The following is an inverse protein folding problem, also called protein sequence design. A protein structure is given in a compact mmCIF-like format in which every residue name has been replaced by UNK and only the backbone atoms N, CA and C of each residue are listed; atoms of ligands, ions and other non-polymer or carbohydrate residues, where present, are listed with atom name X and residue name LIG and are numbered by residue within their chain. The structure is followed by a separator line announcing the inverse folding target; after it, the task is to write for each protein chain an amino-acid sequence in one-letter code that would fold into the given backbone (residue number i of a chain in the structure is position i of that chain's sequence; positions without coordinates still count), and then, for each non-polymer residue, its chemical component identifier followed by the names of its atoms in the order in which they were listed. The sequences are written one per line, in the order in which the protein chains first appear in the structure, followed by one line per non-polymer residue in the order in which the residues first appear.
data_IF_263257254560
#
_entry.id   IF_263257254560
#
_cell.length_a   1.000
_cell.length_b   1.000
_cell.length_c   1.000
_cell.angle_alpha   90.00
_cell.angle_beta   90.00
_cell.angle_gamma   90.00
#
_symmetry.space_group_name_H-M   'P 1'
#
loop_
_entity.id
_entity.type
_entity.pdbx_description
1 polymer ?
#
# COMPACT_ATOMS: atom_id res chain seq x y z
N UNK A 1 -16.39 33.50 42.17
CA UNK A 1 -16.06 32.38 42.37
C UNK A 1 -16.22 31.44 41.21
N UNK A 2 -16.05 31.51 39.69
CA UNK A 2 -16.76 31.07 38.69
C UNK A 2 -15.76 31.14 37.34
N UNK A 3 -14.45 31.36 37.79
CA UNK A 3 -13.63 31.27 36.73
C UNK A 3 -12.22 31.07 36.39
N UNK A 4 -12.07 29.57 37.59
CA UNK A 4 -11.06 29.00 37.50
C UNK A 4 -11.09 27.70 37.42
N UNK A 5 -12.01 26.71 36.85
CA UNK A 5 -12.14 25.77 36.25
C UNK A 5 -12.12 25.31 34.95
N UNK A 6 -12.52 26.59 34.47
CA UNK A 6 -12.28 26.06 32.11
C UNK A 6 -10.93 25.86 31.52
N UNK A 7 -9.69 26.60 32.15
CA UNK A 7 -8.50 26.29 31.58
C UNK A 7 -8.09 24.81 31.56
N UNK A 8 -8.33 24.34 32.62
CA UNK A 8 -7.66 23.32 33.49
C UNK A 8 -8.75 21.52 32.50
N UNK A 9 -9.84 21.92 32.24
CA UNK A 9 -10.45 20.98 31.57
C UNK A 9 -10.37 20.86 30.13
N UNK A 10 -9.64 22.14 29.49
CA UNK A 10 -9.05 22.40 28.13
C UNK A 10 -7.94 22.25 27.86
N UNK A 11 -7.08 22.01 29.09
CA UNK A 11 -5.69 21.17 28.76
C UNK A 11 -5.31 19.91 29.09
N UNK A 12 -6.61 19.46 30.10
CA UNK A 12 -6.59 18.24 29.90
C UNK A 12 -6.63 17.22 28.66
N UNK A 13 -8.11 17.88 27.37
CA UNK A 13 -7.96 17.18 26.39
C UNK A 13 -6.95 16.64 25.77
N UNK A 14 -6.12 17.82 25.59
CA UNK A 14 -4.85 17.15 24.30
C UNK A 14 -3.97 16.31 25.14
N UNK A 15 -3.69 16.66 26.77
CA UNK A 15 -3.10 15.79 27.45
C UNK A 15 -3.18 14.35 27.10
N UNK A 16 -4.52 14.37 27.48
CA UNK A 16 -5.44 13.25 27.29
C UNK A 16 -5.24 12.06 26.10
N UNK A 17 -5.21 12.84 24.76
CA UNK A 17 -5.25 12.29 23.52
C UNK A 17 -3.97 11.83 23.23
N UNK A 18 -2.76 13.27 23.61
CA UNK A 18 -1.35 12.66 23.41
C UNK A 18 -0.82 11.46 24.52
N UNK A 19 -1.83 11.16 25.30
CA UNK A 19 -1.52 9.89 25.96
C UNK A 19 -1.85 8.52 25.65
N UNK A 20 -3.39 8.43 25.10
CA UNK A 20 -3.82 7.38 23.93
C UNK A 20 -2.93 7.23 23.06
N UNK A 21 -2.69 8.57 22.22
CA UNK A 21 -1.72 8.18 21.00
C UNK A 21 -0.31 7.60 21.27
N UNK A 22 0.22 7.81 22.62
CA UNK A 22 1.52 6.92 23.18
C UNK A 22 1.27 5.78 23.91
N UNK A 23 0.37 5.83 23.65
CA UNK A 23 -0.08 4.04 24.64
C UNK A 23 -0.84 3.69 23.36
N UNK A 24 -1.56 3.71 21.85
CA UNK A 24 -1.85 3.06 21.02
C UNK A 24 -1.17 3.18 19.99
N UNK A 25 -0.04 3.72 19.79
CA UNK A 25 1.14 4.03 19.05
C UNK A 25 1.90 1.98 19.24
N UNK A 26 2.03 2.04 20.29
CA UNK A 26 3.22 0.69 20.40
C UNK A 26 2.10 -0.85 20.28
N UNK A 27 1.03 -0.10 21.11
CA UNK A 27 -0.52 -1.55 20.44
C UNK A 27 -0.67 -1.85 18.88
N UNK A 28 -0.86 -0.55 18.22
CA UNK A 28 -1.06 -1.03 16.65
C UNK A 28 0.32 -1.34 16.34
N UNK A 29 1.44 -0.75 16.58
CA UNK A 29 3.06 -1.04 15.78
C UNK A 29 3.20 -2.71 16.40
N UNK A 30 2.75 -3.23 17.46
CA UNK A 30 2.44 -4.61 17.46
C UNK A 30 1.53 -5.70 16.93
N UNK A 31 0.20 -4.88 16.84
CA UNK A 31 -0.51 -5.80 16.15
C UNK A 31 -0.25 -5.71 14.51
N UNK A 32 0.53 -4.74 13.91
CA UNK A 32 0.50 -4.77 12.83
C UNK A 32 1.73 -5.80 12.51
N UNK A 33 2.59 -6.09 13.65
CA UNK A 33 3.93 -6.67 13.03
C UNK A 33 3.46 -8.17 13.75
N UNK A 34 2.30 -8.49 14.13
CA UNK A 34 1.45 -9.75 14.18
C UNK A 34 0.97 -10.53 13.10
N UNK A 35 0.07 -9.27 12.26
CA UNK A 35 -0.17 -9.46 11.08
C UNK A 35 0.80 -9.88 9.99
N UNK A 36 1.89 -9.04 10.10
CA UNK A 36 2.38 -9.73 9.13
C UNK A 36 3.77 -10.62 9.17
N UNK A 37 3.67 -11.53 10.57
CA UNK A 37 3.93 -12.54 10.74
C UNK A 37 3.23 -13.79 10.56
N UNK A 38 2.29 -13.18 10.66
CA UNK A 38 0.89 -14.31 9.55
C UNK A 38 0.45 -14.02 8.04
N UNK A 39 1.35 -13.19 7.28
CA UNK A 39 0.62 -13.05 6.21
C UNK A 39 2.44 -13.69 5.59
N UNK A 40 3.51 -13.34 6.18
CA UNK A 40 4.97 -14.84 6.17
C UNK A 40 4.34 -16.31 6.81
N UNK A 41 3.08 -16.79 7.65
CA UNK A 41 3.24 -17.76 7.57
C UNK A 41 1.94 -18.63 6.44
N UNK A 42 1.69 -17.78 5.31
CA UNK A 42 1.14 -18.04 4.40
C UNK A 42 2.41 -19.37 3.45
N UNK A 43 2.09 -20.51 3.09
CA UNK A 43 3.19 -21.21 2.05
C UNK A 43 3.84 -20.69 0.81
N UNK A 44 5.13 -20.71 0.69
CA UNK A 44 5.95 -20.15 -0.13
C UNK A 44 5.29 -20.78 -1.53
N UNK A 45 5.14 -22.14 -1.57
CA UNK A 45 4.64 -22.74 -2.69
C UNK A 45 3.48 -22.04 -3.28
N UNK A 46 2.92 -21.96 -2.51
CA UNK A 46 1.38 -21.39 -3.30
C UNK A 46 1.33 -19.83 -4.00
N UNK A 47 2.21 -19.18 -3.29
CA UNK A 47 2.30 -17.81 -3.66
C UNK A 47 3.08 -17.77 -5.03
N UNK A 48 4.57 -18.47 -4.86
CA UNK A 48 5.32 -18.86 -6.36
C UNK A 48 4.76 -19.35 -7.20
N UNK A 49 4.03 -20.55 -7.05
CA UNK A 49 3.20 -21.03 -8.20
C UNK A 49 2.32 -20.06 -8.87
N UNK A 50 1.38 -19.20 -8.08
CA UNK A 50 1.14 -18.07 -8.73
C UNK A 50 1.43 -16.81 -9.65
N UNK A 51 2.43 -15.99 -8.77
CA UNK A 51 3.55 -15.34 -9.32
C UNK A 51 4.14 -15.99 -10.35
N UNK A 52 4.63 -17.32 -10.58
CA UNK A 52 5.00 -18.13 -11.90
C UNK A 52 4.27 -18.15 -13.22
N UNK A 53 2.43 -17.22 -13.18
CA UNK A 53 1.37 -17.59 -14.37
C UNK A 53 1.88 -16.70 -14.86
N UNK A 54 2.61 -15.12 -14.38
CA UNK A 54 2.48 -14.03 -14.84
C UNK A 54 4.20 -13.49 -15.34
N UNK A 55 4.71 -14.78 -15.67
CA UNK A 55 6.28 -14.68 -15.64
C UNK A 55 6.62 -13.67 -17.12
N UNK A 56 5.85 -13.23 -17.88
CA UNK A 56 5.64 -12.55 -18.87
C UNK A 56 6.20 -10.92 -18.30
N UNK A 57 5.44 -10.66 -17.74
CA UNK A 57 5.39 -9.49 -16.91
C UNK A 57 6.34 -9.19 -16.02
N UNK A 58 6.95 -10.23 -15.40
CA UNK A 58 8.36 -10.37 -14.60
C UNK A 58 9.61 -10.18 -15.26
N UNK A 59 9.13 -10.80 -16.81
CA UNK A 59 9.79 -11.01 -17.54
C UNK A 59 10.62 -9.49 -17.79
N UNK A 60 9.98 -8.03 -18.06
CA UNK A 60 10.67 -7.19 -18.21
C UNK A 60 10.81 -5.90 -16.15
N UNK A 61 12.11 -5.73 -16.39
CA UNK A 61 12.40 -4.70 -15.28
C UNK A 61 11.08 -3.48 -15.29
N UNK A 62 10.96 -2.96 -17.09
CA UNK A 62 9.88 -1.36 -17.40
C UNK A 62 9.38 -1.99 -18.67
N UNK A 63 7.77 -1.46 -18.58
CA UNK A 63 6.51 -1.68 -19.31
C UNK A 63 6.33 -0.28 -19.60
N UNK A 64 6.10 -0.17 -21.04
CA UNK A 64 5.02 0.46 -21.56
C UNK A 64 3.82 0.95 -20.90
N UNK A 65 3.47 1.72 -20.41
CA UNK A 65 2.05 2.25 -20.23
C UNK A 65 1.09 2.95 -21.13
N UNK A 66 -0.58 3.05 -21.29
CA UNK A 66 -1.17 3.42 -21.71
C UNK A 66 -1.11 5.53 -21.72
N UNK A 67 -0.01 5.74 -20.94
CA UNK A 67 -0.11 7.13 -20.85
C UNK A 67 1.43 7.44 -20.94
N UNK A 68 2.34 6.82 -21.77
CA UNK A 68 3.64 7.31 -22.47
C UNK A 68 4.49 6.89 -21.28
N UNK A 69 3.85 6.57 -19.76
CA UNK A 69 4.76 6.02 -18.92
C UNK A 69 5.48 4.83 -19.30
N UNK A 70 6.94 4.49 -18.32
CA UNK A 70 7.05 3.24 -18.22
C UNK A 70 6.86 3.14 -16.50
N UNK A 71 6.03 1.98 -16.80
CA UNK A 71 5.76 1.36 -15.20
C UNK A 71 7.09 0.55 -14.59
N UNK A 72 7.59 0.87 -13.32
CA UNK A 72 8.69 0.18 -12.99
C UNK A 72 8.28 -0.92 -12.49
N UNK A 73 8.31 -2.27 -13.31
CA UNK A 73 8.36 -3.72 -12.69
C UNK A 73 9.09 -3.74 -11.60
N UNK A 74 10.03 -3.63 -11.58
CA UNK A 74 11.11 -3.75 -10.58
C UNK A 74 10.91 -4.03 -8.97
N UNK A 75 9.90 -2.67 -8.51
CA UNK A 75 9.39 -2.43 -7.33
C UNK A 75 8.30 -3.49 -7.48
N UNK A 76 7.34 -4.14 -8.38
CA UNK A 76 6.12 -5.47 -8.04
C UNK A 76 7.30 -6.27 -8.08
N UNK A 77 8.36 -6.68 -8.65
CA UNK A 77 9.41 -7.98 -8.75
C UNK A 77 10.00 -8.02 -6.89
N UNK A 78 9.95 -6.86 -6.04
CA UNK A 78 10.65 -7.09 -4.88
C UNK A 78 9.19 -7.20 -4.14
N UNK A 79 7.96 -6.83 -4.36
CA UNK A 79 6.72 -6.70 -3.74
C UNK A 79 6.22 -8.04 -3.74
N UNK A 80 6.49 -8.58 -4.64
CA UNK A 80 5.55 -10.17 -4.50
C UNK A 80 6.29 -10.95 -4.23
N UNK A 81 7.27 -10.75 -4.46
CA UNK A 81 8.53 -11.76 -3.66
C UNK A 81 9.03 -11.41 -1.94
N UNK A 82 8.26 -10.84 -1.31
CA UNK A 82 7.84 -10.75 0.22
C UNK A 82 8.22 -12.25 0.61
N UNK A 83 8.92 -12.31 1.41
CA UNK A 83 8.79 -13.64 2.33
C UNK A 83 9.39 -14.83 1.81
N UNK A 84 9.41 -14.76 0.02
CA UNK A 84 10.21 -15.77 -1.09
C UNK A 84 11.81 -15.64 -0.59
N UNK A 85 12.59 -16.67 -1.32
CA UNK A 85 14.06 -16.76 -1.62
C UNK A 85 14.53 -18.00 0.28
N UNK A 86 15.52 -18.14 -0.05
CA UNK A 86 16.47 -18.69 0.49
C UNK A 86 16.72 -17.98 2.01
N UNK A 87 15.59 -17.71 2.62
CA UNK A 87 16.45 -16.86 3.37
C UNK A 87 16.89 -17.92 4.78
N UNK A 88 17.96 -17.83 5.47
CA UNK A 88 17.67 -18.44 6.75
C UNK A 88 16.21 -19.35 7.63
N UNK A 89 16.17 -20.44 8.19
CA UNK A 89 15.07 -20.61 8.71
C UNK A 89 15.15 -20.00 9.88
N UNK A 90 13.86 -18.80 9.52
CA UNK A 90 14.01 -17.86 11.12
C UNK A 90 12.51 -17.54 11.03
N UNK A 91 12.04 -17.45 12.68
CA UNK A 91 10.53 -17.24 12.87
C UNK A 91 9.53 -16.49 11.95
N UNK A 92 8.35 -16.75 11.50
CA UNK A 92 7.89 -15.40 10.96
C UNK A 92 7.70 -14.47 11.23
N UNK A 93 7.80 -14.05 12.85
CA UNK A 93 7.89 -12.48 13.16
C UNK A 93 9.57 -11.74 13.22
N UNK A 94 10.67 -12.83 13.29
CA UNK A 94 11.55 -12.52 12.56
C UNK A 94 11.80 -11.94 11.21
N UNK A 95 11.02 -13.03 10.37
CA UNK A 95 10.92 -12.77 8.78
C UNK A 95 9.90 -11.56 8.79
N UNK A 96 9.20 -11.18 9.79
CA UNK A 96 8.02 -9.71 9.57
C UNK A 96 9.28 -8.54 10.12
N UNK A 97 10.42 -8.54 10.76
CA UNK A 97 11.40 -7.58 11.17
C UNK A 97 12.31 -7.02 10.04
N UNK A 98 12.51 -8.56 9.41
CA UNK A 98 13.61 -8.18 8.45
C UNK A 98 12.90 -7.96 7.08
N UNK A 99 11.76 -8.14 6.88
CA UNK A 99 11.02 -7.91 5.24
C UNK A 99 12.19 -8.78 4.36
N UNK A 100 12.46 -9.91 4.05
CA UNK A 100 13.37 -10.97 3.30
C UNK A 100 12.75 -10.40 2.05
N UNK A 101 13.33 -9.73 0.78
CA UNK A 101 12.80 -9.68 -0.23
C UNK A 101 13.76 -10.61 -1.32
N UNK A 102 13.28 -11.03 -2.68
CA UNK A 102 14.13 -10.84 -3.63
C UNK A 102 14.43 -9.74 -4.52
N UNK A 103 15.48 -8.94 -4.79
CA UNK A 103 15.38 -7.73 -5.09
C UNK A 103 15.62 -7.32 -6.70
N UNK A 104 15.63 -8.31 -7.94
CA UNK A 104 15.51 -8.34 -9.17
C UNK A 104 14.35 -9.37 -9.33
N UNK A 105 14.11 -8.75 -10.95
CA UNK A 105 12.78 -9.90 -11.38
C UNK A 105 13.59 -11.11 -12.12
N UNK A 106 14.76 -11.16 -12.55
CA UNK A 106 15.69 -12.21 -12.95
C UNK A 106 15.58 -13.18 -12.18
N UNK A 107 16.88 -12.81 -10.97
CA UNK A 107 16.39 -13.59 -9.74
C UNK A 107 15.04 -14.66 -9.03
N UNK A 108 14.18 -13.36 -9.03
CA UNK A 108 12.60 -13.79 -8.96
C UNK A 108 11.90 -14.99 -10.02
N UNK A 109 12.47 -15.10 -11.14
CA UNK A 109 11.90 -15.81 -12.26
C UNK A 109 12.67 -17.12 -12.20
N UNK A 110 13.77 -16.87 -11.64
CA UNK A 110 14.96 -18.56 -11.38
C UNK A 110 14.18 -19.02 -10.50
N UNK A 111 13.75 -18.20 -8.92
CA UNK A 111 13.24 -18.80 -8.19
C UNK A 111 11.87 -19.69 -8.40
N UNK A 112 11.13 -18.78 -9.12
CA UNK A 112 9.23 -19.08 -8.66
C UNK A 112 9.67 -20.24 -10.20
N UNK A 113 10.02 -20.28 -11.33
CA UNK A 113 9.88 -21.20 -12.38
C UNK A 113 10.92 -22.10 -12.43
N UNK A 114 12.51 -22.04 -11.81
CA UNK A 114 13.34 -22.97 -11.88
C UNK A 114 13.74 -23.54 -10.55
N UNK A 115 13.11 -23.13 -10.04
CA UNK A 115 13.50 -23.37 -7.67
C UNK A 115 15.07 -23.16 -7.62
N UNK A 116 15.72 -22.20 -8.27
CA UNK A 116 16.70 -21.73 -8.39
C UNK A 116 17.11 -21.12 -6.88
N UNK A 117 18.00 -21.27 -6.44
CA UNK A 117 18.24 -20.70 -4.68
C UNK A 117 18.20 -19.23 -5.28
N UNK A 118 17.68 -18.34 -4.34
CA UNK A 118 17.54 -16.54 -4.52
C UNK A 118 17.79 -16.19 -3.03
N UNK A 119 19.31 -15.55 -2.70
CA UNK A 119 19.32 -15.03 -1.84
C UNK A 119 17.98 -14.25 -1.28
N UNK A 120 17.12 -13.86 -0.60
CA UNK A 120 16.63 -13.01 -0.25
C UNK A 120 17.60 -12.25 0.74
N UNK A 121 17.51 -11.13 0.09
CA UNK A 121 18.25 -10.01 1.25
C UNK A 121 16.92 -9.18 2.21
N UNK A 122 17.68 -8.50 3.31
CA UNK A 122 16.64 -7.72 4.38
C UNK A 122 16.13 -6.45 4.23
N UNK A 123 14.67 -6.26 3.23
CA UNK A 123 14.38 -4.94 3.27
C UNK A 123 13.12 -4.28 4.37
N UNK A 124 14.00 -4.47 5.54
CA UNK A 124 13.32 -3.52 6.80
C UNK A 124 12.85 -2.29 6.68
N UNK A 125 13.55 -1.92 6.08
CA UNK A 125 13.92 -0.24 5.09
C UNK A 125 12.37 0.26 4.65
N UNK A 126 11.47 -0.52 4.08
CA UNK A 126 10.15 -0.50 3.89
C UNK A 126 8.94 -0.96 4.48
N UNK A 127 8.02 -0.20 4.87
CA UNK A 127 6.86 -0.99 5.66
C UNK A 127 5.94 -1.83 4.25
N UNK A 128 6.01 -2.75 4.62
CA UNK A 128 5.47 -4.20 4.37
C UNK A 128 3.73 -4.52 4.33
N UNK A 129 3.13 -3.56 5.12
CA UNK A 129 2.25 -3.60 5.66
C UNK A 129 0.87 -4.50 4.05
N UNK A 130 1.18 -3.84 3.01
CA UNK A 130 0.18 -3.97 1.88
C UNK A 130 0.71 -5.66 1.76
N UNK A 131 1.12 -6.82 2.54
CA UNK A 131 1.56 -7.45 2.33
C UNK A 131 0.44 -8.93 3.07
N UNK A 132 0.02 -7.73 4.48
CA UNK A 132 -1.38 -8.78 5.01
C UNK A 132 -2.33 -9.16 3.97
N UNK A 133 -2.35 -8.74 3.29
CA UNK A 133 -3.66 -8.73 2.16
C UNK A 133 -3.23 -9.52 0.98
N UNK A 134 -2.09 -8.77 0.27
CA UNK A 134 -1.38 -9.04 -0.94
C UNK A 134 -0.95 -10.62 -1.20
N UNK A 135 -0.02 -11.01 -0.01
CA UNK A 135 0.47 -12.09 0.28
C UNK A 135 -0.85 -13.53 0.43
N UNK A 136 -1.88 -13.36 1.07
CA UNK A 136 -2.68 -14.61 1.04
C UNK A 136 -3.34 -14.67 -0.02
N UNK A 137 -3.67 -13.53 -0.90
CA UNK A 137 -4.20 -13.42 -2.46
C UNK A 137 -3.05 -14.07 -3.55
N UNK A 138 -1.96 -13.78 -3.38
CA UNK A 138 -1.55 -14.24 -3.87
C UNK A 138 -1.05 -15.81 -3.78
N UNK A 139 -1.30 -16.46 -2.61
CA UNK A 139 -1.76 -17.71 -2.12
C UNK A 139 -2.79 -18.55 -2.74
N UNK A 140 -3.81 -17.59 -3.32
CA UNK A 140 -4.83 -18.13 -3.95
C UNK A 140 -5.59 -18.08 -5.45
N UNK A 141 -4.60 -16.80 -6.27
CA UNK A 141 -4.97 -16.22 -7.23
C UNK A 141 -3.75 -16.22 -8.41
N UNK A 142 -3.41 -15.88 -9.48
CA UNK A 142 -2.31 -15.36 -9.87
C UNK A 142 -1.93 -13.82 -9.78
N UNK A 143 -1.14 -13.11 -10.02
CA UNK A 143 -1.11 -11.95 -9.35
C UNK A 143 -1.42 -10.57 -10.50
N UNK A 144 -2.44 -11.11 -11.77
CA UNK A 144 -2.75 -9.90 -12.41
C UNK A 144 -4.40 -10.33 -12.28
N UNK A 145 -4.90 -11.34 -11.22
CA UNK A 145 -5.81 -11.37 -10.61
C UNK A 145 -5.96 -10.45 -9.56
N UNK A 146 -5.39 -10.36 -8.29
CA UNK A 146 -5.03 -9.40 -7.31
C UNK A 146 -4.89 -8.24 -8.34
N UNK A 147 -4.09 -7.66 -9.14
CA UNK A 147 -4.47 -6.43 -9.67
C UNK A 147 -5.61 -5.95 -9.76
N UNK A 148 -6.40 -7.03 -10.65
CA UNK A 148 -8.12 -6.57 -11.03
C UNK A 148 -8.89 -6.05 -10.14
N UNK A 149 -8.67 -7.43 -8.57
CA UNK A 149 -9.37 -6.97 -7.90
C UNK A 149 -9.31 -5.63 -6.84
N UNK A 150 -7.83 -5.42 -6.99
CA UNK A 150 -7.03 -4.75 -6.54
C UNK A 150 -7.64 -2.66 -7.31
N UNK A 151 -7.46 -2.72 -8.45
CA UNK A 151 -8.17 -2.08 -9.37
C UNK A 151 -9.87 -1.62 -8.87
N UNK A 152 -10.81 -2.91 -8.94
CA UNK A 152 -11.98 -2.53 -8.90
C UNK A 152 -12.84 -2.25 -7.31
N UNK A 153 -11.69 -2.87 -6.08
CA UNK A 153 -11.79 -2.34 -4.84
C UNK A 153 -11.52 -0.90 -4.75
N UNK A 154 -10.46 -0.01 -5.32
CA UNK A 154 -10.21 1.55 -5.63
C UNK A 154 -11.43 1.90 -6.13
N UNK A 155 -11.98 1.28 -7.25
CA UNK A 155 -12.88 2.04 -8.58
C UNK A 155 -13.84 2.14 -7.65
N UNK A 156 -14.45 0.84 -6.63
CA UNK A 156 -15.31 1.18 -5.83
C UNK A 156 -15.78 1.81 -4.62
N UNK A 157 -13.90 2.00 -3.80
CA UNK A 157 -13.86 3.01 -2.78
C UNK A 157 -13.80 4.37 -3.58
N UNK A 158 -12.83 4.45 -4.50
CA UNK A 158 -13.38 6.17 -5.51
C UNK A 158 -15.01 6.31 -5.87
N UNK A 159 -15.54 5.68 -6.29
CA UNK A 159 -17.34 5.80 -6.53
C UNK A 159 -17.64 6.47 -5.20
N UNK A 160 -17.24 5.10 -3.94
CA UNK A 160 -18.46 5.64 -2.48
C UNK A 160 -17.85 6.90 -2.16
N UNK A 161 -16.26 7.54 -2.37
CA UNK A 161 -15.81 8.72 -1.83
C UNK A 161 -16.74 9.54 -2.97
N UNK A 162 -17.17 9.91 -3.82
CA UNK A 162 -17.91 10.27 -4.86
C UNK A 162 -19.20 10.93 -4.63
N UNK A 163 -19.67 9.43 -3.86
CA UNK A 163 -21.05 9.37 -3.24
C UNK A 163 -21.20 10.34 -2.32
N UNK A 164 -20.52 10.02 -1.17
CA UNK A 164 -20.43 10.97 0.01
C UNK A 164 -20.08 11.99 -0.01
N UNK A 165 -19.64 12.85 -0.84
CA UNK A 165 -19.37 14.48 -1.13
C UNK A 165 -19.75 14.64 -1.67
N UNK A 166 -20.42 14.23 -2.97
CA UNK A 166 -22.07 14.73 -3.70
C UNK A 166 -22.95 14.95 -2.31
N UNK A 167 -23.25 14.15 -1.77
CA UNK A 167 -24.15 14.30 -0.46
C UNK A 167 -23.62 15.09 0.51
N UNK A 168 -22.60 15.19 0.54
CA UNK A 168 -22.58 16.59 1.48
C UNK A 168 -22.34 17.80 1.20
N UNK A 169 -22.15 18.38 -0.23
CA UNK A 169 -21.94 19.53 -0.56
C UNK A 169 -22.03 19.45 -1.83
N UNK A 170 -22.93 18.84 -2.97
CA UNK A 170 -23.08 18.93 -4.30
C UNK A 170 -22.21 18.05 -5.34
N UNK A 171 -22.73 18.31 -6.04
CA UNK A 171 -21.58 17.87 -7.14
C UNK A 171 -20.66 18.51 -7.75
N UNK A 172 -20.43 19.68 -7.30
CA UNK A 172 -19.15 20.37 -7.17
C UNK A 172 -18.05 20.58 -6.47
N UNK A 173 -18.29 20.16 -5.03
CA UNK A 173 -17.48 19.71 -4.31
C UNK A 173 -16.88 18.10 -4.25
N UNK A 174 -17.65 17.44 -5.19
CA UNK A 174 -16.88 16.39 -5.30
C UNK A 174 -16.67 16.39 -6.70
N UNK A 175 -16.59 16.79 -7.46
CA UNK A 175 -15.72 17.31 -8.84
C UNK A 175 -14.64 17.88 -8.49
N UNK A 176 -14.59 18.77 -7.64
CA UNK A 176 -13.58 19.55 -6.94
C UNK A 176 -12.37 19.27 -6.54
N UNK A 177 -12.79 17.87 -5.43
CA UNK A 177 -11.96 16.98 -5.00
C UNK A 177 -11.57 15.91 -5.75
N UNK A 178 -12.38 15.46 -6.79
CA UNK A 178 -12.07 14.39 -6.90
C UNK A 178 -11.09 14.50 -8.53
N UNK A 179 -11.13 15.38 -9.16
CA UNK A 179 -10.94 15.67 -10.56
C UNK A 179 -9.14 15.54 -10.61
N UNK A 180 -8.57 16.17 -9.62
CA UNK A 180 -7.20 16.16 -9.13
C UNK A 180 -6.85 14.66 -9.57
N UNK A 181 -7.74 13.53 -8.34
CA UNK A 181 -7.09 12.27 -8.62
C UNK A 181 -7.09 11.68 -9.85
N UNK A 182 -8.03 12.11 -10.94
CA UNK A 182 -7.93 11.47 -12.47
C UNK A 182 -6.76 12.30 -13.26
N UNK A 183 -6.52 13.85 -13.05
CA UNK A 183 -5.25 14.33 -13.95
C UNK A 183 -3.88 13.71 -13.42
N UNK A 184 -3.91 13.58 -12.30
CA UNK A 184 -2.77 12.74 -11.14
C UNK A 184 -2.08 11.49 -12.34
N UNK A 185 -3.01 10.80 -12.29
CA UNK A 185 -2.79 9.71 -12.58
C UNK A 185 -2.64 8.97 -13.94
N UNK A 186 -2.25 10.18 -14.59
CA UNK A 186 -2.20 10.43 -16.09
C UNK A 186 -0.96 11.78 -16.51
N UNK A 187 -0.45 12.08 -15.69
CA UNK A 187 0.38 13.42 -15.92
C UNK A 187 2.20 13.19 -15.10
N UNK A 188 2.70 12.74 -15.79
CA UNK A 188 4.51 13.20 -15.00
C UNK A 188 4.73 14.08 -14.87
N UNK A 189 5.52 14.47 -13.87
CA UNK A 189 5.92 16.46 -13.08
C UNK A 189 4.84 17.43 -13.01
N UNK A 190 3.53 17.15 -14.12
CA UNK A 190 2.34 17.96 -13.75
C UNK A 190 1.80 17.55 -11.95
N UNK A 191 1.92 16.22 -11.58
CA UNK A 191 1.72 15.39 -10.00
C UNK A 191 1.82 16.10 -9.56
N UNK A 192 3.03 17.38 -9.09
CA UNK A 192 3.08 18.77 -7.74
C UNK A 192 1.75 19.54 -8.43
N UNK A 193 2.03 19.86 -9.55
CA UNK A 193 1.37 21.37 -10.20
C UNK A 193 -0.65 20.38 -9.88
N UNK A 194 -0.57 19.66 -10.42
CA UNK A 194 -2.23 18.83 -10.33
C UNK A 194 -2.68 18.47 -8.85
N UNK A 195 -1.85 18.49 -7.69
CA UNK A 195 -2.29 18.60 -6.26
C UNK A 195 -2.47 19.98 -5.83
N UNK A 196 -1.39 20.84 -6.39
CA UNK A 196 -1.53 22.35 -5.92
C UNK A 196 -2.80 23.14 -6.28
N UNK A 197 -3.70 22.33 -7.83
CA UNK A 197 -4.63 22.50 -8.61
C UNK A 197 -5.66 22.22 -7.82
N UNK A 198 -5.20 21.20 -7.88
CA UNK A 198 -6.72 20.41 -6.76
C UNK A 198 -7.13 20.89 -5.79
N UNK A 199 -5.99 21.45 -4.79
CA UNK A 199 -6.50 22.04 -3.60
C UNK A 199 -6.70 23.29 -3.71
N UNK A 200 -6.51 23.99 -4.72
CA UNK A 200 -6.94 25.70 -5.06
C UNK A 200 -8.77 25.12 -5.73
N UNK A 201 -9.00 23.81 -6.38
CA UNK A 201 -10.46 23.95 -7.00
C UNK A 201 -11.37 23.59 -5.65
N UNK A 202 -10.45 22.63 -4.80
CA UNK A 202 -11.08 22.21 -3.01
C UNK A 202 -11.61 23.52 -2.60
N UNK A 203 -10.91 24.41 -2.40
CA UNK A 203 -10.86 25.52 -1.41
C UNK A 203 -11.67 26.41 -1.99
N UNK A 204 -11.74 26.79 -3.61
CA UNK A 204 -12.80 27.67 -4.20
C UNK A 204 -14.04 26.88 -4.33
N UNK A 205 -14.39 25.38 -4.30
CA UNK A 205 -15.51 24.59 -4.21
C UNK A 205 -15.93 24.67 -2.74
N UNK A 206 -15.40 24.61 -1.67
CA UNK A 206 -15.61 24.71 -0.37
C UNK A 206 -16.47 25.85 0.17
N UNK A 207 -16.03 27.12 -0.72
CA UNK A 207 -15.98 28.49 -0.23
C UNK A 207 -17.07 29.28 -0.91
N UNK A 208 -18.32 28.66 -1.72
CA UNK A 208 -19.17 28.67 -2.03
C UNK A 208 -20.62 27.80 -1.79
#
# INVERSE_FOLDING_TARGET
IKSLEEPEIALMDPIRKAAIAIVMAPILAAAFMVLLAAALAVPDKAVARNVAEDWELFGHARLPSFTGRKIDVGTECIGVSFGLGDAPHVSPMEAAARAPVIFDCPSLLGHVLRGENSNAGDYARYWHGYAVISRPLLALMPYHDVRMLTFNAMAALFAFLAAGLWRAGGWRLALGALAPFYFVNYSGFFELWTKAAGWIVMLVAANI
#
